data_IF_880738752171
#
_entry.id   IF_880738752171
#
_cell.length_a   1.000
_cell.length_b   1.000
_cell.length_c   1.000
_cell.angle_alpha   90.00
_cell.angle_beta   90.00
_cell.angle_gamma   90.00
#
_symmetry.space_group_name_H-M   'P 1'
#
loop_
_entity.id
_entity.type
_entity.pdbx_description
1 polymer ?
#
# COMPACT_ATOMS: atom_id res chain seq x y z
N UNK A 1 -20.68 2.09 14.94
CA UNK A 1 -21.99 1.63 15.11
C UNK A 1 -22.80 1.78 15.95
N UNK A 2 -21.91 1.67 17.34
CA UNK A 2 -23.17 1.57 18.72
C UNK A 2 -23.68 3.14 18.42
N UNK A 3 -23.44 3.99 18.80
CA UNK A 3 -23.70 5.44 18.34
C UNK A 3 -24.92 5.83 17.34
N UNK A 4 -25.51 4.65 16.70
CA UNK A 4 -26.13 4.40 15.56
C UNK A 4 -27.38 3.14 16.34
N UNK A 5 -27.13 2.87 17.36
CA UNK A 5 -27.72 1.90 17.70
C UNK A 5 -27.69 0.28 17.62
N UNK A 6 -26.01 -0.07 16.95
CA UNK A 6 -25.75 -1.34 16.46
C UNK A 6 -25.58 -1.97 17.78
N UNK A 7 -25.56 -3.09 17.72
CA UNK A 7 -24.76 -4.66 18.60
C UNK A 7 -23.73 -4.90 18.28
N UNK A 8 -22.84 -5.43 19.40
CA UNK A 8 -21.42 -6.22 19.07
C UNK A 8 -21.66 -7.02 17.67
N UNK A 9 -22.69 -7.77 17.36
CA UNK A 9 -22.31 -8.45 16.38
C UNK A 9 -22.34 -7.32 15.15
N UNK A 10 -23.37 -6.46 15.21
CA UNK A 10 -23.29 -5.21 13.72
C UNK A 10 -21.79 -4.84 14.14
N UNK A 11 -21.10 -4.89 15.23
CA UNK A 11 -19.44 -4.28 14.90
C UNK A 11 -18.44 -4.97 14.29
N UNK A 12 -18.87 -6.38 14.35
CA UNK A 12 -17.92 -7.69 14.12
C UNK A 12 -17.87 -7.52 12.88
N UNK A 13 -19.16 -7.49 12.33
CA UNK A 13 -19.69 -7.57 11.15
C UNK A 13 -19.41 -6.31 9.89
N UNK A 14 -19.42 -5.02 10.44
CA UNK A 14 -19.10 -3.90 10.41
C UNK A 14 -17.22 -3.86 10.19
N UNK A 15 -16.57 -4.69 10.39
CA UNK A 15 -15.17 -4.51 10.60
C UNK A 15 -15.11 -5.65 9.77
N UNK A 16 -15.69 -6.70 9.78
CA UNK A 16 -15.36 -7.99 9.16
C UNK A 16 -15.62 -7.06 7.11
N UNK A 17 -16.58 -6.28 7.33
CA UNK A 17 -16.68 -5.61 5.81
C UNK A 17 -16.33 -4.39 5.25
N UNK A 18 -14.92 -4.41 6.34
CA UNK A 18 -14.31 -3.09 6.24
C UNK A 18 -12.75 -3.54 5.53
N UNK A 19 -12.21 -2.59 4.29
CA UNK A 19 -11.12 -2.27 3.95
C UNK A 19 -10.28 -1.25 4.67
N UNK A 20 -8.79 -1.26 4.48
CA UNK A 20 -8.10 -0.21 5.00
C UNK A 20 -6.80 -0.34 3.89
N UNK A 21 -6.51 0.49 3.43
CA UNK A 21 -5.38 1.39 2.55
C UNK A 21 -4.78 1.57 3.91
N UNK A 22 -3.11 1.29 4.32
CA UNK A 22 -2.10 1.65 4.80
C UNK A 22 -1.69 2.12 3.81
N UNK A 23 -1.55 3.30 4.16
CA UNK A 23 -0.52 4.46 2.83
C UNK A 23 0.39 4.45 3.43
N UNK A 24 1.63 3.86 2.67
CA UNK A 24 3.17 4.54 3.38
C UNK A 24 4.13 4.51 2.26
N UNK A 25 4.66 5.20 2.33
CA UNK A 25 6.17 5.84 1.16
C UNK A 25 6.87 3.79 1.17
N UNK A 26 7.39 3.87 -0.49
CA UNK A 26 8.36 2.98 -0.28
C UNK A 26 9.22 3.50 -1.45
N UNK A 27 10.38 2.57 -1.46
CA UNK A 27 11.65 2.45 -2.15
C UNK A 27 11.65 2.49 -3.47
N UNK A 28 11.48 3.46 -4.72
CA UNK A 28 11.64 3.81 -6.09
C UNK A 28 13.66 2.83 -6.23
N UNK A 29 13.24 2.34 -7.33
CA UNK A 29 14.87 1.99 -7.66
C UNK A 29 16.17 3.28 -7.99
N UNK A 30 16.55 3.24 -7.00
CA UNK A 30 18.07 4.31 -7.20
C UNK A 30 19.22 3.58 -7.92
N UNK A 31 19.23 4.71 -9.27
CA UNK A 31 20.09 4.42 -10.42
C UNK A 31 21.95 3.98 -9.53
N UNK A 32 22.18 4.47 -8.73
CA UNK A 32 23.48 4.05 -8.62
C UNK A 32 23.48 3.06 -7.50
N UNK A 33 22.70 2.83 -7.27
CA UNK A 33 22.61 0.93 -5.79
C UNK A 33 21.04 0.03 -6.42
N UNK A 34 21.04 -0.17 -7.84
CA UNK A 34 19.93 -0.96 -8.24
C UNK A 34 19.93 -2.55 -7.75
N UNK A 35 21.42 -3.08 -7.26
CA UNK A 35 21.52 -4.39 -6.89
C UNK A 35 20.91 -4.39 -5.51
N UNK A 36 20.55 -3.13 -4.84
CA UNK A 36 19.74 -3.71 -3.62
C UNK A 36 18.18 -3.66 -3.60
N UNK A 37 17.66 -3.62 -4.90
CA UNK A 37 16.48 -3.80 -5.56
C UNK A 37 15.80 -4.99 -5.78
N UNK A 38 15.02 -6.01 -5.50
CA UNK A 38 14.48 -7.34 -6.03
C UNK A 38 14.49 -6.74 -7.44
N UNK A 39 15.15 -8.07 -7.94
CA UNK A 39 15.61 -8.20 -9.76
C UNK A 39 14.24 -8.02 -10.66
N UNK A 40 12.99 -8.51 -10.20
CA UNK A 40 11.60 -8.48 -10.99
C UNK A 40 10.82 -7.42 -10.53
N UNK A 41 11.27 -6.96 -9.53
CA UNK A 41 10.24 -6.08 -8.84
C UNK A 41 10.71 -4.67 -8.73
N UNK A 42 10.83 -3.50 -9.88
CA UNK A 42 11.79 -2.15 -10.16
C UNK A 42 10.68 -1.28 -10.13
N UNK A 43 9.94 -0.50 -8.85
CA UNK A 43 9.10 0.28 -8.80
C UNK A 43 9.58 2.09 -9.37
N UNK A 44 9.25 2.25 -10.05
CA UNK A 44 10.08 3.55 -11.22
C UNK A 44 9.02 4.94 -10.40
N UNK A 45 9.71 6.45 -10.31
CA UNK A 45 9.27 7.40 -10.39
C UNK A 45 8.30 7.76 -11.21
N UNK A 46 7.33 8.26 -11.27
CA UNK A 46 6.18 8.68 -12.00
C UNK A 46 5.53 7.54 -12.69
N UNK A 47 5.83 6.37 -12.42
CA UNK A 47 5.29 4.81 -12.12
C UNK A 47 3.58 4.87 -11.97
N UNK A 48 3.44 5.40 -10.75
CA UNK A 48 1.74 5.10 -10.22
C UNK A 48 1.97 4.65 -8.62
N UNK A 49 1.49 4.68 -7.97
CA UNK A 49 1.65 4.12 -6.41
C UNK A 49 1.73 2.88 -7.00
N UNK A 50 2.68 2.14 -5.65
CA UNK A 50 3.51 1.03 -5.40
C UNK A 50 1.92 0.39 -4.51
N UNK A 51 2.17 -1.03 -4.96
CA UNK A 51 1.48 -1.75 -3.81
C UNK A 51 2.50 -2.82 -2.93
N UNK A 52 2.24 -2.85 -2.05
CA UNK A 52 3.83 -3.61 -1.39
C UNK A 52 3.43 -4.57 -0.93
N UNK A 53 4.11 -5.47 -1.21
CA UNK A 53 4.20 -7.00 -1.48
C UNK A 53 4.99 -7.89 0.27
N UNK A 54 4.93 -8.34 0.96
CA UNK A 54 6.28 -9.17 1.86
C UNK A 54 5.45 -10.48 2.20
N UNK A 55 6.41 -11.35 2.01
CA UNK A 55 5.93 -12.90 1.83
C UNK A 55 6.24 -13.37 4.12
N UNK A 56 6.81 -12.15 4.69
CA UNK A 56 7.02 -11.76 6.55
C UNK A 56 6.22 -11.39 7.21
N UNK A 57 5.14 -10.76 5.93
CA UNK A 57 4.07 -9.54 6.63
C UNK A 57 4.48 -8.40 7.36
N UNK A 58 5.57 -7.84 6.65
CA UNK A 58 6.14 -6.47 6.56
C UNK A 58 5.52 -5.74 6.57
N UNK A 59 4.45 -5.73 5.58
CA UNK A 59 3.41 -5.55 5.04
C UNK A 59 1.93 -6.64 4.71
N UNK A 60 0.86 -6.22 5.14
CA UNK A 60 -0.44 -6.89 5.47
C UNK A 60 -0.77 -7.43 4.06
N UNK A 61 -0.71 -7.13 3.08
CA UNK A 61 -1.20 -7.01 1.49
C UNK A 61 -1.03 -8.55 1.22
N UNK A 62 -2.23 -9.34 0.94
CA UNK A 62 -2.57 -10.14 0.49
C UNK A 62 -3.30 -10.39 -1.05
N UNK A 63 -2.93 -11.05 -1.71
CA UNK A 63 -3.91 -11.56 -3.18
C UNK A 63 -5.21 -11.13 -3.06
N UNK A 64 -6.43 -11.43 -2.43
CA UNK A 64 -7.32 -10.61 -2.12
C UNK A 64 -7.47 -8.92 -2.04
N UNK A 65 -6.45 -8.55 -1.14
CA UNK A 65 -6.36 -6.97 -0.70
C UNK A 65 -5.66 -6.88 -2.35
N UNK A 66 -4.77 -7.24 -2.46
CA UNK A 66 -4.34 -7.40 -4.67
C UNK A 66 -5.83 -6.53 -5.10
N UNK A 67 -6.58 -7.37 -5.31
CA UNK A 67 -7.71 -7.23 -5.99
C UNK A 67 -8.11 -6.31 -5.84
N UNK A 68 -8.05 -5.56 -4.78
CA UNK A 68 -9.10 -4.40 -3.96
C UNK A 68 -8.48 -3.05 -4.63
N UNK A 69 -7.22 -3.29 -4.54
CA UNK A 69 -6.87 -2.11 -5.24
C UNK A 69 -6.03 -2.09 -6.71
N UNK A 70 -6.10 -3.02 -7.31
CA UNK A 70 -6.15 -3.22 -8.63
C UNK A 70 -7.32 -2.98 -8.69
N UNK A 71 -8.58 -3.10 -8.68
CA UNK A 71 -9.70 -2.44 -9.27
C UNK A 71 -9.95 -1.06 -9.15
N UNK A 72 -9.45 -0.67 -7.46
CA UNK A 72 -9.61 1.43 -7.63
C UNK A 72 -8.06 1.72 -8.63
N UNK A 73 -7.68 1.32 -8.52
CA UNK A 73 -6.35 1.69 -9.88
C UNK A 73 -7.37 1.61 -11.34
N UNK A 74 -7.72 0.54 -11.92
CA UNK A 74 -8.60 0.14 -13.10
C UNK A 74 -9.67 1.20 -13.31
N UNK A 75 -10.11 1.50 -12.00
CA UNK A 75 -11.70 2.60 -11.63
C UNK A 75 -11.18 4.09 -12.59
N UNK A 76 -9.66 4.50 -11.32
CA UNK A 76 -9.36 5.65 -11.82
C UNK A 76 -8.84 5.97 -12.77
N UNK A 77 -8.42 4.59 -14.09
CA UNK A 77 -7.25 4.69 -15.06
C UNK A 77 -6.29 4.96 -14.67
N UNK A 78 -5.45 4.79 -13.50
CA UNK A 78 -4.15 4.77 -13.02
C UNK A 78 -3.64 3.57 -12.80
N UNK A 79 -2.25 3.64 -13.55
CA UNK A 79 -1.34 2.69 -13.76
C UNK A 79 -0.68 2.50 -11.54
N UNK A 80 -0.27 1.00 -11.57
CA UNK A 80 0.86 0.73 -10.01
C UNK A 80 1.53 0.10 -10.87
N UNK A 81 2.29 0.04 -9.42
CA UNK A 81 3.60 -0.92 -9.37
C UNK A 81 3.44 -1.99 -8.45
N UNK A 82 3.83 -3.11 -8.61
CA UNK A 82 3.83 -4.32 -7.69
C UNK A 82 5.63 -3.70 -6.69
N UNK A 83 5.56 -3.58 -5.37
CA UNK A 83 6.92 -3.33 -4.76
C UNK A 83 7.10 -5.08 -3.93
N UNK A 84 8.26 -5.11 -4.03
CA UNK A 84 8.40 -6.19 -2.83
C UNK A 84 10.28 -6.12 -2.33
N UNK A 85 10.10 -6.25 -1.34
CA UNK A 85 11.74 -5.92 -0.88
C UNK A 85 12.74 -7.14 -1.78
N UNK A 86 14.00 -6.60 -1.64
CA UNK A 86 14.88 -7.43 -1.78
C UNK A 86 15.07 -8.69 -1.02
N UNK A 87 14.91 -10.16 -0.97
CA UNK A 87 15.11 -11.58 -0.17
C UNK A 87 16.60 -11.38 0.56
N UNK A 88 17.31 -10.99 0.32
CA UNK A 88 18.67 -10.64 0.90
C UNK A 88 19.09 -9.72 1.32
N UNK A 89 17.99 -9.15 1.74
CA UNK A 89 17.97 -7.39 2.63
C UNK A 89 17.04 -7.65 3.67
N UNK A 90 17.35 -6.50 4.54
CA UNK A 90 15.96 -6.81 5.94
C UNK A 90 15.42 -5.68 4.88
N UNK A 91 13.67 -5.54 5.11
CA UNK A 91 13.10 -4.60 5.15
C UNK A 91 12.20 -3.83 6.31
N UNK A 92 11.86 -2.86 5.96
CA UNK A 92 11.00 -2.17 7.45
C UNK A 92 9.51 -2.55 7.50
N UNK A 93 8.44 -2.62 7.92
CA UNK A 93 7.48 -2.83 8.42
C UNK A 93 6.73 -1.29 8.39
N UNK A 94 5.36 -1.61 7.84
CA UNK A 94 4.28 -0.60 8.33
C UNK A 94 3.24 -0.56 9.47
N UNK A 95 2.27 -0.20 9.67
CA UNK A 95 1.30 -0.18 10.29
C UNK A 95 0.46 -1.22 10.13
N UNK A 96 0.56 -1.41 8.61
CA UNK A 96 -0.52 -2.04 8.10
C UNK A 96 -0.58 -3.82 9.09
N UNK A 97 0.32 -4.33 9.10
CA UNK A 97 -0.07 -5.60 9.85
C UNK A 97 -0.87 -4.96 11.14
N UNK A 98 -0.09 -4.36 12.30
CA UNK A 98 -0.78 -4.43 13.59
C UNK A 98 -2.16 -3.72 13.20
N UNK A 99 -2.78 -3.03 12.15
CA UNK A 99 -3.89 -2.51 11.94
C UNK A 99 -4.87 -3.85 11.80
N UNK A 100 -4.33 -4.51 10.83
CA UNK A 100 -5.12 -6.23 10.60
C UNK A 100 -4.54 -6.83 11.80
N UNK A 101 -4.02 -6.93 12.38
CA UNK A 101 -3.89 -8.17 13.75
C UNK A 101 -4.76 -7.09 15.07
N UNK A 102 -5.03 -6.01 15.47
CA UNK A 102 -5.60 -5.39 16.19
C UNK A 102 -6.93 -5.15 15.82
N UNK A 103 -7.39 -5.06 14.41
CA UNK A 103 -8.80 -4.74 14.27
C UNK A 103 -9.35 -6.43 13.61
N UNK A 104 -8.88 -6.88 12.76
CA UNK A 104 -9.51 -7.74 11.70
C UNK A 104 -9.64 -7.29 10.77
N UNK A 105 -9.45 -6.22 9.71
CA UNK A 105 -9.93 -5.42 8.66
C UNK A 105 -8.81 -6.08 7.65
N UNK A 106 -9.08 -6.28 6.87
CA UNK A 106 -8.46 -6.45 5.37
C UNK A 106 -7.61 -5.25 5.20
N UNK A 107 -6.22 -5.29 5.61
CA UNK A 107 -5.48 -4.32 5.30
C UNK A 107 -4.57 -4.65 4.02
N UNK A 108 -4.58 -3.39 3.26
CA UNK A 108 -3.40 -3.00 1.93
C UNK A 108 -2.37 -2.50 2.33
N UNK A 109 -1.42 -3.10 2.24
CA UNK A 109 -0.28 -1.75 1.93
C UNK A 109 0.34 -1.00 0.94
N UNK A 110 0.19 0.21 0.73
CA UNK A 110 0.28 0.54 -0.86
C UNK A 110 0.98 2.10 -0.41
N UNK A 111 1.41 2.52 -1.42
CA UNK A 111 1.76 4.02 -1.37
C UNK A 111 2.58 4.82 -2.17
N UNK A 112 3.60 6.16 -2.44
CA UNK A 112 4.20 6.62 -3.55
C UNK A 112 5.89 5.63 -3.35
N UNK A 113 6.74 5.66 -4.28
CA UNK A 113 7.87 5.22 -4.60
C UNK A 113 8.82 6.80 -4.49
N UNK A 114 9.90 6.69 -3.46
CA UNK A 114 10.44 7.43 -3.24
C UNK A 114 11.86 6.93 -3.20
N UNK A 115 13.00 8.04 -3.34
CA UNK A 115 14.17 8.15 -3.38
C UNK A 115 14.62 9.03 -1.78
N UNK A 116 15.78 8.23 -1.19
CA UNK A 116 16.52 8.95 -0.03
C UNK A 116 15.30 8.76 0.91
N UNK A 117 14.63 8.02 1.08
CA UNK A 117 13.39 7.93 2.69
C UNK A 117 14.03 7.58 4.11
N UNK A 118 13.98 8.30 4.57
CA UNK A 118 14.41 8.78 6.09
C UNK A 118 15.48 9.70 6.32
N UNK A 119 16.32 10.43 4.60
CA UNK A 119 16.38 11.93 4.73
C UNK A 119 15.91 13.23 5.10
N UNK A 120 16.36 14.56 5.69
CA UNK A 120 16.08 15.84 5.65
C UNK A 120 15.01 15.91 4.64
N UNK A 121 15.70 14.99 3.43
CA UNK A 121 14.67 15.87 1.94
C UNK A 121 14.70 14.58 0.97
N UNK A 122 13.39 13.90 0.99
CA UNK A 122 13.63 12.94 0.10
C UNK A 122 12.69 13.34 -1.30
N UNK A 123 12.82 12.60 -2.34
CA UNK A 123 12.43 12.72 -3.63
C UNK A 123 11.29 11.92 -3.77
N UNK A 124 9.88 12.41 -4.70
CA UNK A 124 9.25 11.42 -5.36
C UNK A 124 8.91 11.78 -6.77
N UNK A 125 7.66 11.51 -7.40
CA UNK A 125 7.83 12.23 -8.41
C UNK A 125 6.71 13.06 -8.49
N UNK A 126 6.62 13.83 -9.55
CA UNK A 126 5.41 14.85 -9.78
C UNK A 126 4.11 14.14 -9.60
N UNK A 127 3.90 13.62 -10.29
CA UNK A 127 2.72 13.00 -10.87
C UNK A 127 2.57 11.87 -9.99
N UNK A 128 3.04 11.62 -9.53
CA UNK A 128 2.99 9.99 -8.23
C UNK A 128 2.01 10.57 -7.26
N UNK A 129 2.00 11.79 -6.38
CA UNK A 129 0.79 12.06 -5.42
C UNK A 129 -0.74 11.81 -6.16
N UNK A 130 -0.74 12.80 -7.00
CA UNK A 130 -1.59 12.86 -7.86
C UNK A 130 -2.56 11.26 -8.09
N UNK A 131 -1.37 10.79 -8.65
CA UNK A 131 -2.34 9.05 -9.35
C UNK A 131 -2.56 8.42 -7.69
N UNK A 132 -1.74 8.66 -6.87
CA UNK A 132 -2.38 7.82 -5.54
C UNK A 132 -3.72 8.29 -5.23
N UNK A 133 -3.43 9.82 -5.19
CA UNK A 133 -5.49 10.32 -5.02
C UNK A 133 -6.20 10.06 -5.04
N UNK A 134 -6.01 10.18 -6.58
CA UNK A 134 -7.35 9.33 -7.25
C UNK A 134 -7.53 7.76 -8.03
N UNK A 135 -6.78 6.81 -7.23
CA UNK A 135 -6.56 5.82 -7.07
C UNK A 135 -7.48 5.67 -5.41
N UNK A 136 -6.77 6.13 -4.34
CA UNK A 136 -7.65 6.22 -3.08
C UNK A 136 -8.99 7.10 -3.65
N UNK A 137 -9.36 8.11 -4.26
CA UNK A 137 -10.56 8.67 -4.28
C UNK A 137 -11.72 7.42 -5.27
N UNK A 138 -11.22 7.05 -5.88
CA UNK A 138 -11.80 5.56 -6.60
C UNK A 138 -11.95 4.33 -5.87
N UNK A 139 -11.46 4.50 -4.75
CA UNK A 139 -11.25 3.19 -3.65
C UNK A 139 -12.61 3.56 -2.82
N UNK A 140 -12.90 4.93 -2.37
CA UNK A 140 -13.49 5.60 -1.69
C UNK A 140 -15.13 5.63 -2.48
N UNK A 141 -15.03 5.72 -3.57
CA UNK A 141 -16.17 6.04 -4.03
C UNK A 141 -16.80 4.63 -5.03
N UNK A 142 -16.52 3.78 -3.82
CA UNK A 142 -17.07 2.33 -4.14
C UNK A 142 -18.51 2.21 -4.28
#
# INVERSE_FOLDING_TARGET
VFARGGTYEDRARSLADSVCLSSDTGHAVHPNYGERHDPTHHPRINGGPILKVNVNNRYATDGSGRAVFAAACEKANVPFQSFVSNNSMPCGTTIGPITAARHGIRTVDIGVAILSMHSVRELCGADDPFLLANALTAFLEG
#
